data_IF_257479916791
#
_entry.id   IF_257479916791
#
_cell.length_a   1.000
_cell.length_b   1.000
_cell.length_c   1.000
_cell.angle_alpha   90.00
_cell.angle_beta   90.00
_cell.angle_gamma   90.00
#
_symmetry.space_group_name_H-M   'P 1'
#
loop_
_entity.id
_entity.type
_entity.pdbx_description
1 polymer ?
#
# COMPACT_ATOMS: atom_id res chain seq x y z
N UNK A 1 11.35 13.66 -17.45
CA UNK A 1 11.07 14.81 -17.08
C UNK A 1 10.47 14.61 -15.27
N UNK A 2 11.17 16.18 -14.55
CA UNK A 2 10.93 15.99 -12.97
C UNK A 2 10.08 16.69 -12.63
N UNK A 3 9.48 15.81 -11.88
CA UNK A 3 7.90 16.94 -11.82
C UNK A 3 8.15 18.04 -10.76
N UNK A 4 6.90 18.61 -11.22
CA UNK A 4 7.14 20.03 -10.66
C UNK A 4 6.22 19.32 -9.29
N UNK A 5 7.31 19.30 -7.92
CA UNK A 5 6.44 19.07 -6.31
C UNK A 5 5.69 20.09 -6.09
N UNK A 6 5.46 21.20 -6.82
CA UNK A 6 4.52 22.20 -6.45
C UNK A 6 2.87 22.14 -6.79
N UNK A 7 3.17 21.72 -8.48
CA UNK A 7 1.54 20.97 -9.30
C UNK A 7 1.72 19.98 -8.08
N UNK A 8 2.20 18.88 -7.56
CA UNK A 8 1.94 17.58 -7.21
C UNK A 8 1.18 17.75 -5.97
N UNK A 9 1.82 18.85 -5.27
CA UNK A 9 1.27 18.85 -4.14
C UNK A 9 0.00 19.77 -3.83
N UNK A 10 -0.08 20.91 -4.81
CA UNK A 10 -1.68 21.15 -5.24
C UNK A 10 -2.22 20.42 -5.22
N UNK A 11 -2.41 19.26 -5.77
CA UNK A 11 -3.14 17.96 -6.25
C UNK A 11 -3.86 17.42 -4.74
N UNK A 12 -3.54 17.72 -3.49
CA UNK A 12 -3.31 17.04 -2.97
C UNK A 12 -3.09 15.82 -2.24
N UNK A 13 -2.70 14.78 -3.54
CA UNK A 13 -1.94 13.52 -3.38
C UNK A 13 -1.07 13.21 -1.83
N UNK A 14 -0.11 14.19 -1.68
CA UNK A 14 0.28 13.86 -0.45
C UNK A 14 -0.15 13.71 1.26
N UNK A 15 -1.54 14.80 0.62
CA UNK A 15 -2.03 15.00 2.05
C UNK A 15 -2.93 13.96 2.29
N UNK A 16 -3.33 13.33 1.38
CA UNK A 16 -4.68 12.12 0.98
C UNK A 16 -3.71 11.06 1.68
N UNK A 17 -2.81 10.74 1.21
CA UNK A 17 -1.42 9.50 1.61
C UNK A 17 -1.44 9.45 2.91
N UNK A 18 -0.95 10.69 3.48
CA UNK A 18 -0.43 11.05 5.12
C UNK A 18 -1.95 11.02 5.74
N UNK A 19 -3.22 10.71 5.40
CA UNK A 19 -4.34 10.98 6.12
C UNK A 19 -4.63 9.70 6.17
N UNK A 20 -4.43 8.63 5.04
CA UNK A 20 -4.57 7.23 5.45
C UNK A 20 -3.63 6.57 6.21
N UNK A 21 -2.19 6.81 6.41
CA UNK A 21 -1.25 6.12 6.97
C UNK A 21 -1.52 5.66 8.06
N UNK A 22 -2.10 6.17 9.09
CA UNK A 22 -2.43 5.89 10.30
C UNK A 22 -3.42 4.49 10.14
N UNK A 23 -4.22 4.66 9.85
CA UNK A 23 -5.46 3.41 9.18
C UNK A 23 -4.61 2.56 8.72
N UNK A 24 -3.79 2.58 7.87
CA UNK A 24 -3.05 1.34 6.67
C UNK A 24 -2.23 0.50 8.26
N UNK A 25 -1.38 1.71 8.53
CA UNK A 25 -0.79 1.21 9.71
C UNK A 25 -1.59 0.03 10.66
N UNK A 26 -2.50 0.77 11.21
CA UNK A 26 -2.98 0.03 12.61
C UNK A 26 -3.92 -1.19 11.95
N UNK A 27 -4.14 -1.57 10.66
CA UNK A 27 -4.72 -2.46 9.32
C UNK A 27 -3.52 -3.59 9.94
N UNK A 28 -2.46 -3.33 9.32
CA UNK A 28 -1.45 -3.93 9.23
C UNK A 28 -1.03 -4.47 10.51
N UNK A 29 -0.91 -3.87 11.60
CA UNK A 29 -0.61 -4.17 12.66
C UNK A 29 -1.61 -5.49 13.28
N UNK A 30 -2.57 -5.22 12.39
CA UNK A 30 -3.77 -6.50 12.92
C UNK A 30 -3.79 -7.38 12.36
N UNK A 31 -3.03 -7.21 11.40
CA UNK A 31 -2.46 -8.71 10.58
C UNK A 31 -1.46 -9.39 11.01
N UNK A 32 -0.58 -8.85 11.73
CA UNK A 32 0.61 -9.43 12.07
C UNK A 32 1.38 -8.72 11.27
N UNK A 33 1.77 -8.10 10.78
CA UNK A 33 2.47 -7.15 9.64
C UNK A 33 3.12 -5.68 10.22
N UNK A 34 4.63 -5.31 10.22
CA UNK A 34 5.21 -3.86 10.07
C UNK A 34 4.93 -3.05 9.26
N UNK A 35 4.73 -2.34 8.95
CA UNK A 35 5.14 -0.78 7.50
C UNK A 35 5.54 0.06 7.68
N UNK A 36 6.32 0.28 6.99
CA UNK A 36 6.55 1.44 6.74
C UNK A 36 6.72 2.74 5.23
N UNK A 37 6.40 3.89 5.55
CA UNK A 37 6.55 4.69 4.10
C UNK A 37 7.85 4.83 3.63
N UNK A 38 7.43 4.91 2.20
CA UNK A 38 8.63 5.25 1.92
C UNK A 38 8.56 5.98 0.15
N UNK A 39 9.81 6.84 -0.10
CA UNK A 39 9.18 7.19 -1.10
C UNK A 39 8.88 9.13 -1.12
N UNK A 40 8.47 9.42 -1.59
CA UNK A 40 8.17 10.90 -1.44
C UNK A 40 6.51 11.29 -1.30
N UNK A 41 5.80 10.16 -1.67
CA UNK A 41 4.20 10.36 -1.35
C UNK A 41 3.52 11.51 -2.77
N UNK A 42 4.64 11.55 -3.29
CA UNK A 42 4.43 12.80 -4.56
C UNK A 42 3.42 12.32 -6.09
N UNK A 43 3.49 11.08 -6.32
CA UNK A 43 2.96 9.71 -7.12
C UNK A 43 1.97 8.78 -6.24
N UNK A 44 3.04 8.15 -5.59
CA UNK A 44 2.23 6.60 -5.21
C UNK A 44 2.53 6.80 -3.89
N UNK A 45 2.07 5.92 -3.39
CA UNK A 45 2.20 5.80 -1.40
C UNK A 45 2.78 4.73 -1.95
N UNK A 46 4.74 4.22 -1.61
CA UNK A 46 4.69 3.35 -1.35
C UNK A 46 5.59 3.09 0.50
N UNK A 47 4.80 1.49 0.28
CA UNK A 47 4.97 0.55 2.05
C UNK A 47 5.51 -0.30 1.44
N UNK A 48 6.87 -0.17 2.44
CA UNK A 48 7.48 -1.32 2.57
C UNK A 48 6.83 -2.08 4.11
N UNK A 49 6.59 -3.83 3.55
CA UNK A 49 5.67 -4.43 4.94
C UNK A 49 6.64 -5.61 4.91
N UNK A 50 6.58 -6.12 6.11
CA UNK A 50 7.54 -7.35 7.16
C UNK A 50 6.14 -8.11 7.78
N UNK A 51 6.27 -9.28 7.50
CA UNK A 51 5.67 -9.73 8.89
C UNK A 51 6.06 -10.14 9.97
N UNK A 52 5.97 -9.67 11.33
CA UNK A 52 6.39 -9.43 12.40
C UNK A 52 5.88 -10.39 13.58
N UNK A 53 5.24 -10.82 13.42
CA UNK A 53 4.51 -12.42 14.54
C UNK A 53 4.05 -13.34 13.82
N UNK A 54 4.44 -14.99 14.46
CA UNK A 54 4.41 -15.62 13.60
C UNK A 54 2.90 -15.73 12.57
N UNK A 55 1.95 -15.56 13.52
CA UNK A 55 0.51 -15.77 13.43
C UNK A 55 0.28 -14.51 11.95
N UNK A 56 1.55 -13.49 11.22
CA UNK A 56 0.77 -12.60 10.08
C UNK A 56 0.10 -13.62 9.45
N UNK A 57 -0.70 -13.26 8.50
CA UNK A 57 -1.33 -12.87 7.43
C UNK A 57 -0.69 -13.25 6.49
N UNK A 58 -1.59 -13.93 5.17
CA UNK A 58 -0.42 -13.84 4.20
C UNK A 58 0.45 -12.42 3.35
N UNK A 59 0.85 -12.21 2.62
CA UNK A 59 0.63 -11.21 1.65
C UNK A 59 -0.43 -10.53 1.08
N UNK A 60 -1.23 -11.01 0.55
CA UNK A 60 -2.10 -11.54 -0.02
C UNK A 60 -3.63 -11.03 0.40
N UNK A 61 -3.92 -11.63 1.85
CA UNK A 61 -4.60 -11.36 2.71
C UNK A 61 -4.20 -9.70 3.35
N UNK A 62 -2.63 -9.44 3.56
CA UNK A 62 -2.84 -7.86 4.16
C UNK A 62 -2.93 -6.87 3.17
N UNK A 63 -2.70 -7.49 1.97
CA UNK A 63 -3.40 -6.51 0.63
C UNK A 63 -5.01 -6.51 0.44
N UNK A 64 -5.66 -7.70 0.90
CA UNK A 64 -7.40 -7.43 0.59
C UNK A 64 -7.64 -6.84 2.06
N UNK A 65 -6.93 -6.52 3.23
CA UNK A 65 -7.47 -6.01 3.95
C UNK A 65 -7.08 -4.50 4.60
N UNK A 66 -6.11 -4.11 3.25
CA UNK A 66 -5.76 -2.68 3.14
C UNK A 66 -6.67 -2.31 2.22
N UNK A 67 -7.09 -3.32 1.10
CA UNK A 67 -8.33 -2.34 0.19
C UNK A 67 -9.39 -2.20 0.28
N UNK A 68 -9.84 -3.24 2.04
CA UNK A 68 -10.95 -2.81 2.77
C UNK A 68 -11.29 -1.15 2.72
N UNK A 69 -9.93 -0.49 3.49
CA UNK A 69 -9.86 0.65 4.02
C UNK A 69 -10.82 2.09 2.91
N UNK A 70 -10.56 1.53 1.66
CA UNK A 70 -10.44 2.63 0.74
C UNK A 70 -11.68 2.43 0.06
N UNK A 71 -12.49 1.29 0.12
CA UNK A 71 -13.64 1.01 -0.72
C UNK A 71 -14.77 0.10 0.23
N UNK A 72 -14.63 0.07 1.53
CA UNK A 72 -15.23 -0.81 2.41
C UNK A 72 -15.39 -2.08 2.36
N UNK A 73 -16.87 -3.16 1.85
CA UNK A 73 -16.31 -4.20 2.18
C UNK A 73 -16.80 -4.72 0.60
N UNK A 74 -17.87 -3.73 0.11
CA UNK A 74 -18.68 -4.47 -0.88
C UNK A 74 -18.08 -4.36 -2.28
N UNK A 75 -17.03 -3.81 -2.21
CA UNK A 75 -16.43 -3.68 -3.82
C UNK A 75 -14.91 -4.40 -3.97
N UNK A 76 -13.93 -4.99 -2.51
CA UNK A 76 -12.36 -5.16 -2.31
C UNK A 76 -12.66 -6.39 -3.33
N UNK A 77 -13.52 -7.04 -3.96
CA UNK A 77 -13.41 -8.25 -4.75
C UNK A 77 -13.48 -7.86 -5.80
N UNK A 78 -13.95 -6.82 -6.43
CA UNK A 78 -13.66 -6.31 -8.01
C UNK A 78 -12.74 -5.30 -7.94
N UNK A 79 -11.61 -5.08 -6.92
CA UNK A 79 -10.29 -4.01 -7.21
C UNK A 79 -9.21 -4.95 -7.94
N UNK A 80 -8.55 -3.97 -8.55
CA UNK A 80 -7.68 -4.53 -9.61
C UNK A 80 -6.09 -4.49 -8.89
N UNK A 81 -6.34 -5.42 -8.11
CA UNK A 81 -4.36 -5.44 -7.75
C UNK A 81 -3.94 -5.76 -8.69
N UNK A 82 -2.90 -5.30 -9.45
CA UNK A 82 -1.83 -6.09 -9.86
C UNK A 82 -0.61 -6.32 -8.61
N UNK A 83 -0.21 -8.24 -9.01
CA UNK A 83 1.14 -8.44 -8.09
C UNK A 83 2.11 -8.75 -9.32
N UNK A 84 3.69 -8.26 -8.81
CA UNK A 84 4.69 -8.55 -9.32
C UNK A 84 6.02 -8.30 -8.39
N UNK A 85 6.81 -8.64 -9.29
CA UNK A 85 8.36 -8.81 -8.79
C UNK A 85 9.37 -7.69 -9.11
N UNK A 86 9.79 -7.18 -8.20
CA UNK A 86 11.05 -6.13 -7.97
C UNK A 86 12.15 -6.76 -7.91
N UNK A 87 13.31 -6.06 -7.96
CA UNK A 87 14.58 -6.27 -7.62
C UNK A 87 15.02 -6.78 -6.55
N UNK A 88 15.57 -8.10 -6.39
CA UNK A 88 16.02 -8.95 -5.10
C UNK A 88 14.84 -9.80 -4.79
N UNK A 89 14.36 -9.95 -5.78
CA UNK A 89 12.95 -11.28 -5.68
C UNK A 89 11.74 -10.10 -4.59
N UNK A 90 11.89 -9.39 -4.20
CA UNK A 90 10.85 -7.99 -3.66
C UNK A 90 9.60 -8.39 -4.57
N UNK A 91 8.31 -8.51 -3.83
CA UNK A 91 7.19 -8.93 -4.18
C UNK A 91 6.54 -7.52 -4.08
N UNK A 92 5.70 -6.89 -5.00
CA UNK A 92 4.77 -6.06 -4.48
C UNK A 92 3.50 -5.77 -5.20
N UNK A 93 2.62 -5.47 -4.11
CA UNK A 93 1.24 -5.25 -5.08
C UNK A 93 0.63 -3.79 -5.02
N UNK A 94 0.36 -3.27 -6.55
CA UNK A 94 0.02 -2.20 -7.30
C UNK A 94 -1.77 -2.21 -6.87
N UNK A 95 -2.24 -1.17 -5.97
CA UNK A 95 -3.44 -1.03 -6.09
C UNK A 95 -4.30 0.01 -6.63
N UNK A 96 -4.70 0.46 -7.27
CA UNK A 96 -5.20 1.67 -7.75
C UNK A 96 -5.90 2.12 -6.71
N UNK A 97 -6.37 2.45 -6.22
CA UNK A 97 -6.99 3.70 -4.93
C UNK A 97 -8.90 4.70 -5.85
N UNK A 98 -8.23 5.51 -6.71
CA UNK A 98 -9.05 5.95 -7.56
C UNK A 98 -8.57 7.26 -8.16
N UNK A 99 -8.96 7.65 -9.02
CA UNK A 99 -8.24 8.28 -9.90
C UNK A 99 -6.62 7.50 -10.41
N UNK A 100 -6.02 8.64 -10.39
CA UNK A 100 -4.31 8.53 -10.45
C UNK A 100 -3.54 8.11 -9.00
N UNK A 101 -4.50 8.26 -7.60
CA UNK A 101 -3.58 7.58 -6.48
C UNK A 101 -3.69 6.05 -6.70
N UNK A 102 -2.23 5.91 -6.04
CA UNK A 102 -2.42 4.41 -6.26
C UNK A 102 -1.18 3.96 -4.39
N UNK A 103 -1.51 2.91 -4.62
CA UNK A 103 -0.92 2.30 -3.25
C UNK A 103 0.30 0.93 -3.78
N UNK A 104 1.15 1.06 -3.65
CA UNK A 104 2.46 0.37 -3.48
C UNK A 104 2.26 -0.47 -2.56
N UNK A 105 2.79 -1.91 -2.00
CA UNK A 105 2.91 -2.51 -1.30
C UNK A 105 3.86 -3.67 -1.46
N UNK A 106 5.07 -3.41 -0.87
CA UNK A 106 6.28 -4.28 -1.16
C UNK A 106 6.94 -5.42 0.00
N UNK A 107 7.19 -6.85 -0.04
CA UNK A 107 7.89 -7.15 0.92
C UNK A 107 8.87 -8.12 0.12
N UNK A 108 9.49 -8.65 1.13
CA UNK A 108 10.75 -9.49 1.10
C UNK A 108 10.31 -10.58 1.19
N UNK A 109 9.48 -11.07 1.41
CA UNK A 109 8.69 -12.89 1.62
C UNK A 109 7.22 -11.93 1.93
N UNK A 110 6.29 -13.67 1.83
CA UNK A 110 5.05 -13.67 1.55
C UNK A 110 4.50 -14.21 2.99
N UNK A 111 5.31 -14.53 3.67
CA UNK A 111 5.54 -15.22 5.02
C UNK A 111 4.44 -16.43 4.98
N UNK A 112 4.46 -17.31 4.58
CA UNK A 112 3.33 -18.91 4.68
C UNK A 112 3.70 -19.44 5.78
#
# INVERSE_FOLDING_TARGET
MAKDRNAVTCNGRAAFYAAMWDDIRQCAMDCGWAVALHGSLASDMDIMAMPWVYEACSFENLVKEIVKLFNGNSIAENYRISYGEKSHGRIVATIPIWADFYLDISSMTDCN
#
